data_IF_528763489030
#
_entry.id   IF_528763489030
#
_cell.length_a   1.000
_cell.length_b   1.000
_cell.length_c   1.000
_cell.angle_alpha   90.00
_cell.angle_beta   90.00
_cell.angle_gamma   90.00
#
_symmetry.space_group_name_H-M   'P 1'
#
loop_
_entity.id
_entity.type
_entity.pdbx_description
1 polymer ?
#
# COMPACT_ATOMS: atom_id res chain seq x y z
N UNK A 1 -23.12 46.83 -1.88
CA UNK A 1 -21.87 45.84 -1.79
C UNK A 1 -21.87 45.02 -0.55
N UNK A 2 -21.75 43.39 -0.90
CA UNK A 2 -21.75 42.38 -0.39
C UNK A 2 -20.99 41.70 -0.55
N UNK A 3 -20.13 41.77 0.47
CA UNK A 3 -18.49 40.66 0.57
C UNK A 3 -18.88 39.20 1.10
N UNK A 4 -19.36 38.21 -0.15
CA UNK A 4 -19.19 36.99 0.29
C UNK A 4 -18.41 36.48 1.04
N UNK A 5 -18.61 35.63 2.33
CA UNK A 5 -18.03 34.76 2.64
C UNK A 5 -16.65 33.89 1.75
N UNK A 6 -15.30 34.17 2.46
CA UNK A 6 -14.34 33.18 1.91
C UNK A 6 -14.19 32.47 2.53
N UNK A 7 -14.72 31.10 1.64
CA UNK A 7 -14.12 29.30 2.03
C UNK A 7 -12.84 29.30 2.04
N UNK A 8 -11.89 29.29 3.32
CA UNK A 8 -10.57 28.90 3.35
C UNK A 8 -11.20 26.83 3.55
N UNK A 9 -10.82 26.65 2.31
CA UNK A 9 -10.94 24.70 2.62
C UNK A 9 -9.23 25.05 2.59
N UNK A 10 -9.29 24.28 3.61
CA UNK A 10 -7.95 23.72 3.87
C UNK A 10 -6.97 22.80 3.42
N UNK A 11 -6.20 23.31 2.73
CA UNK A 11 -5.02 22.62 1.92
C UNK A 11 -4.62 21.19 2.19
N UNK A 12 -5.10 19.98 1.75
CA UNK A 12 -5.02 18.56 2.57
C UNK A 12 -3.23 18.16 2.50
N UNK A 13 -2.47 18.80 3.20
CA UNK A 13 -0.89 18.31 3.07
C UNK A 13 -0.79 16.92 3.41
N UNK A 14 -0.44 16.04 2.34
CA UNK A 14 0.40 15.08 2.16
C UNK A 14 0.95 14.96 4.16
N UNK A 15 0.42 13.86 5.16
CA UNK A 15 1.10 14.16 6.14
C UNK A 15 2.08 13.14 6.22
N UNK A 16 3.40 13.51 5.12
CA UNK A 16 4.01 12.43 5.41
C UNK A 16 4.74 11.92 7.25
N UNK A 17 4.43 10.94 7.14
CA UNK A 17 4.96 10.24 9.07
C UNK A 17 5.99 11.14 8.77
N UNK A 18 6.18 11.52 9.99
CA UNK A 18 7.00 12.12 10.71
C UNK A 18 8.43 11.06 11.16
N UNK A 19 9.63 11.47 10.21
CA UNK A 19 10.72 10.58 10.63
C UNK A 19 10.79 9.73 11.97
N UNK A 20 10.15 8.36 11.95
CA UNK A 20 10.36 7.81 13.46
C UNK A 20 11.98 8.17 13.70
N UNK A 21 12.46 8.63 14.86
CA UNK A 21 13.86 8.69 15.18
C UNK A 21 14.65 7.70 14.84
N UNK A 22 16.12 7.53 14.18
CA UNK A 22 16.47 6.49 13.43
C UNK A 22 16.55 5.69 14.71
N UNK A 23 16.42 4.58 14.71
CA UNK A 23 16.37 3.47 16.04
C UNK A 23 18.03 3.61 15.86
N UNK A 24 19.07 3.07 17.25
CA UNK A 24 20.16 2.38 17.30
C UNK A 24 20.20 1.20 16.07
N UNK A 25 21.28 1.25 15.61
CA UNK A 25 21.07 -0.04 14.54
C UNK A 25 21.24 -1.14 15.49
N UNK A 26 20.30 -2.15 16.09
CA UNK A 26 20.55 -3.22 16.79
C UNK A 26 21.18 -3.81 16.45
N UNK A 27 22.12 -4.59 17.15
CA UNK A 27 23.61 -5.04 16.94
C UNK A 27 23.33 -6.33 16.44
N UNK A 28 24.39 -6.82 14.77
CA UNK A 28 24.29 -7.82 13.99
C UNK A 28 24.25 -9.15 14.70
N UNK A 29 24.58 -9.22 15.81
CA UNK A 29 24.31 -10.68 16.55
C UNK A 29 22.43 -10.51 17.02
N UNK A 30 21.72 -9.99 17.20
CA UNK A 30 20.28 -10.30 17.01
C UNK A 30 19.78 -10.99 15.91
N UNK A 31 20.27 -10.44 14.75
CA UNK A 31 19.72 -11.60 13.38
C UNK A 31 19.96 -12.32 12.85
N UNK A 32 20.87 -13.83 14.30
CA UNK A 32 20.91 -14.95 14.27
C UNK A 32 19.77 -15.99 14.79
N UNK A 33 18.44 -15.52 15.36
CA UNK A 33 17.46 -16.12 16.76
C UNK A 33 15.79 -15.57 15.22
N UNK A 34 15.68 -16.44 15.15
CA UNK A 34 14.12 -16.48 15.02
C UNK A 34 13.44 -15.61 15.81
N UNK A 35 12.98 -14.42 15.52
CA UNK A 35 11.89 -13.42 15.68
C UNK A 35 10.53 -13.62 16.27
N UNK A 36 10.10 -14.67 15.83
CA UNK A 36 8.52 -14.18 16.46
C UNK A 36 7.81 -13.43 16.62
N UNK A 37 8.38 -12.46 17.54
CA UNK A 37 8.03 -11.93 18.54
C UNK A 37 7.07 -10.83 18.17
N UNK A 38 7.86 -9.77 16.92
CA UNK A 38 7.29 -8.98 16.13
C UNK A 38 6.64 -9.01 14.89
N UNK A 39 5.33 -10.21 15.13
CA UNK A 39 4.21 -9.81 13.68
C UNK A 39 3.08 -10.19 14.47
N UNK A 40 2.12 -9.54 14.00
CA UNK A 40 0.67 -9.97 13.88
C UNK A 40 -0.01 -10.70 13.11
N UNK A 41 -0.33 -11.46 13.37
CA UNK A 41 -1.27 -12.39 12.37
C UNK A 41 -2.99 -12.16 12.43
N UNK A 42 -3.56 -11.95 11.38
CA UNK A 42 -4.71 -11.98 11.38
C UNK A 42 -5.35 -12.89 10.85
N UNK A 43 -6.56 -13.08 10.95
CA UNK A 43 -7.25 -14.79 11.36
C UNK A 43 -8.63 -14.12 10.81
N UNK A 44 -8.98 -14.95 9.71
CA UNK A 44 -10.29 -15.14 9.04
C UNK A 44 -11.24 -15.59 9.63
N UNK A 45 -12.67 -15.34 10.18
CA UNK A 45 -13.24 -16.16 11.45
C UNK A 45 -14.33 -16.69 10.71
N UNK A 46 -14.58 -17.00 9.85
CA UNK A 46 -15.43 -18.38 8.93
C UNK A 46 -14.63 -19.57 8.57
N UNK A 47 -13.32 -19.45 8.96
CA UNK A 47 -12.44 -21.06 9.07
C UNK A 47 -11.74 -21.61 10.28
N UNK A 48 -11.41 -23.20 10.47
CA UNK A 48 -11.40 -23.73 11.90
C UNK A 48 -9.70 -22.58 12.01
N UNK A 49 -8.83 -22.76 13.17
CA UNK A 49 -7.55 -22.70 13.39
C UNK A 49 -6.83 -23.88 13.01
N UNK A 50 -7.21 -24.97 12.89
CA UNK A 50 -6.39 -25.52 12.37
C UNK A 50 -5.39 -25.83 11.15
N UNK A 51 -3.90 -26.41 11.43
CA UNK A 51 -3.49 -26.00 10.02
C UNK A 51 -3.36 -24.75 9.40
N UNK A 52 -3.33 -23.46 10.35
CA UNK A 52 -3.56 -22.47 9.63
C UNK A 52 -4.50 -22.09 8.52
N UNK A 53 -5.56 -22.67 8.15
CA UNK A 53 -6.39 -22.45 6.76
C UNK A 53 -7.16 -21.08 7.33
N UNK A 54 -7.52 -20.76 8.83
CA UNK A 54 -8.27 -19.05 8.96
C UNK A 54 -6.82 -17.93 8.94
N UNK A 55 -5.44 -18.50 8.57
CA UNK A 55 -4.57 -17.13 8.10
C UNK A 55 -4.56 -16.11 7.74
N UNK A 56 -5.27 -14.71 7.25
CA UNK A 56 -5.47 -14.32 6.34
C UNK A 56 -4.45 -13.31 5.80
N UNK A 57 -3.72 -13.09 6.71
CA UNK A 57 -2.33 -12.43 6.32
C UNK A 57 -1.56 -12.26 7.79
N UNK A 58 -0.10 -11.82 7.71
CA UNK A 58 1.00 -11.81 9.06
C UNK A 58 1.81 -10.99 8.69
N UNK A 59 1.66 -9.58 9.38
CA UNK A 59 2.49 -8.55 9.19
C UNK A 59 3.91 -8.42 9.77
N UNK A 60 4.51 -7.66 10.06
CA UNK A 60 5.89 -7.18 10.41
C UNK A 60 5.34 -6.02 11.42
N UNK A 61 5.33 -6.35 12.71
CA UNK A 61 5.14 -5.53 13.47
C UNK A 61 6.46 -3.91 14.37
N UNK A 62 6.95 -3.53 13.49
CA UNK A 62 7.91 -2.98 13.71
C UNK A 62 7.90 -1.45 13.32
N UNK A 63 6.65 -0.97 13.90
CA UNK A 63 6.44 0.57 13.79
C UNK A 63 6.66 1.30 15.44
N UNK A 64 6.75 0.29 16.09
CA UNK A 64 7.45 0.72 17.78
C UNK A 64 8.00 -0.14 17.66
N UNK A 65 9.18 0.10 18.94
CA UNK A 65 10.24 -0.63 19.70
C UNK A 65 9.85 -1.94 20.44
N UNK A 66 8.54 -1.55 20.77
CA UNK A 66 7.87 -3.70 21.50
C UNK A 66 7.07 -3.91 20.44
N UNK A 67 7.25 -4.09 19.50
CA UNK A 67 6.30 -4.52 18.70
C UNK A 67 5.42 -4.04 17.81
N UNK A 68 4.94 -2.80 18.29
CA UNK A 68 3.54 -2.18 17.74
C UNK A 68 3.48 -2.36 16.00
N UNK A 69 2.55 -2.45 15.30
CA UNK A 69 1.73 -2.34 13.66
C UNK A 69 1.10 -1.67 13.69
N UNK A 70 0.87 -0.22 12.58
CA UNK A 70 -0.26 0.69 12.84
C UNK A 70 -1.43 0.15 12.16
N UNK A 71 -2.44 0.78 12.92
CA UNK A 71 -3.57 -0.14 12.81
C UNK A 71 -3.93 0.03 11.18
N UNK A 72 -3.95 1.47 10.94
CA UNK A 72 -4.80 1.39 9.14
C UNK A 72 -3.82 1.10 8.47
N UNK A 73 -2.64 0.97 8.64
CA UNK A 73 -1.97 -0.05 7.73
C UNK A 73 -2.64 -1.50 8.05
N UNK A 74 -2.57 -2.62 9.05
CA UNK A 74 -2.54 -3.33 8.88
C UNK A 74 -4.83 -3.48 8.05
N UNK A 75 -5.16 -2.66 9.01
CA UNK A 75 -6.93 -2.24 8.06
C UNK A 75 -7.17 -2.72 6.87
N UNK A 76 -5.94 -1.62 6.48
CA UNK A 76 -6.08 -1.60 4.86
C UNK A 76 -5.54 -2.88 4.12
N UNK A 77 -4.38 -3.27 4.40
CA UNK A 77 -3.85 -4.62 3.77
C UNK A 77 -5.17 -5.84 4.47
N UNK A 78 -5.74 -5.84 5.34
CA UNK A 78 -6.93 -7.05 5.29
C UNK A 78 -7.79 -6.74 4.92
N UNK A 79 -8.07 -5.49 4.60
CA UNK A 79 -9.38 -4.97 3.82
C UNK A 79 -9.20 -5.39 2.31
N UNK A 80 -7.69 -5.11 1.51
CA UNK A 80 -7.56 -5.36 0.32
C UNK A 80 -7.46 -6.47 0.10
N UNK A 81 -7.36 -7.74 0.47
CA UNK A 81 -7.63 -9.29 0.83
C UNK A 81 -8.90 -10.02 0.80
N UNK A 82 -9.45 -8.72 1.89
CA UNK A 82 -10.61 -9.20 2.04
C UNK A 82 -11.80 -8.57 0.87
N UNK A 83 -11.24 -8.58 -0.40
CA UNK A 83 -12.50 -8.06 -1.35
C UNK A 83 -12.84 -6.33 -1.15
N UNK A 84 -11.76 -5.59 -0.52
CA UNK A 84 -12.03 -4.15 -0.31
C UNK A 84 -13.09 -3.75 0.56
N UNK A 85 -13.07 -4.68 1.59
CA UNK A 85 -13.61 -4.27 2.78
C UNK A 85 -13.59 -3.29 3.73
N UNK A 86 -13.30 -1.99 3.24
CA UNK A 86 -13.03 -0.89 4.18
C UNK A 86 -13.86 -0.55 5.63
N UNK A 87 -15.10 -1.21 5.55
CA UNK A 87 -16.01 -1.54 6.63
C UNK A 87 -15.58 -2.61 7.84
N UNK A 88 -14.67 -2.99 7.28
CA UNK A 88 -14.06 -4.02 8.09
C UNK A 88 -13.44 -4.15 9.76
N UNK A 89 -13.42 -4.72 10.60
CA UNK A 89 -13.05 -4.28 11.93
C UNK A 89 -11.56 -5.63 12.35
N UNK A 90 -11.22 -5.34 13.24
CA UNK A 90 -10.15 -6.32 14.51
C UNK A 90 -10.94 -6.89 15.28
N UNK A 91 -11.34 -7.53 15.58
CA UNK A 91 -11.63 -8.49 17.07
C UNK A 91 -10.68 -9.61 17.98
N UNK A 92 -10.37 -9.62 19.13
CA UNK A 92 -9.52 -10.53 19.83
C UNK A 92 -10.40 -11.91 19.86
N UNK A 93 -11.40 -11.63 19.43
CA UNK A 93 -12.70 -13.00 19.88
C UNK A 93 -12.72 -13.48 18.24
N UNK A 94 -13.02 -14.61 17.70
CA UNK A 94 -13.87 -15.03 16.53
C UNK A 94 -15.10 -14.94 15.86
N UNK A 95 -15.90 -14.63 17.24
CA UNK A 95 -17.02 -14.37 17.08
C UNK A 95 -16.99 -13.03 17.11
N UNK A 96 -16.47 -12.19 17.15
CA UNK A 96 -16.28 -10.21 16.98
C UNK A 96 -16.52 -9.72 18.05
N UNK A 97 -16.75 -10.42 19.17
CA UNK A 97 -18.06 -10.01 20.82
C UNK A 97 -16.56 -8.54 21.51
N UNK A 98 -15.22 -8.99 21.18
CA UNK A 98 -14.08 -8.41 21.58
C UNK A 98 -13.54 -7.15 20.93
N UNK A 99 -14.25 -6.71 20.10
CA UNK A 99 -13.91 -5.44 19.07
C UNK A 99 -12.87 -4.80 19.47
N UNK A 100 -11.77 -4.45 18.67
CA UNK A 100 -10.79 -3.22 18.91
C UNK A 100 -11.33 -2.41 18.67
N UNK A 101 -11.36 -1.38 19.72
CA UNK A 101 -11.55 0.15 19.56
C UNK A 101 -10.29 1.16 19.27
N UNK A 102 -9.80 0.90 18.14
CA UNK A 102 -8.94 1.44 17.97
C UNK A 102 -8.96 2.71 16.62
N UNK A 103 -8.24 3.56 16.79
CA UNK A 103 -8.24 4.77 15.33
C UNK A 103 -6.95 4.09 14.14
N UNK A 104 -7.14 5.21 13.16
CA UNK A 104 -6.11 4.46 11.99
C UNK A 104 -4.89 5.20 12.44
N UNK A 105 -4.51 5.88 13.10
CA UNK A 105 -2.83 6.22 13.66
C UNK A 105 -2.63 5.58 14.87
N UNK A 106 -3.60 4.86 15.65
CA UNK A 106 -2.99 3.83 16.85
C UNK A 106 -2.31 2.18 16.45
N UNK A 107 -1.34 1.95 17.27
CA UNK A 107 -0.78 0.64 17.03
C UNK A 107 -1.33 -0.21 17.61
N UNK A 108 -1.29 -1.77 16.89
CA UNK A 108 -1.99 -2.14 17.75
C UNK A 108 -0.44 -3.56 18.29
N UNK A 109 -0.81 -4.35 19.28
CA UNK A 109 0.11 -5.03 20.11
C UNK A 109 -0.11 -6.23 20.37
N UNK A 110 -1.39 -6.88 19.93
CA UNK A 110 -1.72 -8.05 19.80
C UNK A 110 -1.02 -8.65 18.59
N UNK A 111 -0.86 -10.00 19.02
CA UNK A 111 -0.02 -11.05 18.30
C UNK A 111 -0.69 -11.73 17.04
N UNK A 112 -2.26 -11.80 18.00
CA UNK A 112 -3.10 -12.15 16.85
C UNK A 112 -4.94 -11.55 17.09
N UNK A 113 -5.33 -11.09 15.66
CA UNK A 113 -6.53 -11.00 15.64
C UNK A 113 -7.40 -11.36 14.40
N UNK A 114 -8.80 -11.52 14.33
CA UNK A 114 -9.97 -11.85 13.39
C UNK A 114 -10.12 -10.31 12.61
N UNK A 115 -10.59 -10.23 10.96
CA UNK A 115 -10.67 -9.55 10.37
C UNK A 115 -12.47 -10.31 10.27
N UNK A 116 -12.72 -9.08 10.88
CA UNK A 116 -14.72 -8.98 10.48
C UNK A 116 -15.09 -8.72 9.29
N UNK A 117 -15.69 -8.71 8.69
CA UNK A 117 -16.68 -7.55 7.36
C UNK A 117 -18.17 -7.82 7.66
N UNK A 118 -18.54 -6.83 7.79
CA UNK A 118 -19.69 -6.65 8.61
C UNK A 118 -20.87 -6.98 7.67
N UNK A 119 -21.01 -6.93 6.46
CA UNK A 119 -21.93 -6.95 5.89
C UNK A 119 -22.13 -8.17 5.08
N UNK A 120 -21.10 -9.25 5.39
CA UNK A 120 -20.87 -10.19 4.75
C UNK A 120 -21.17 -11.83 5.42
N UNK A 121 -21.03 -12.77 4.72
CA UNK A 121 -21.26 -13.70 5.67
C UNK A 121 -19.97 -14.14 6.40
N UNK A 122 -20.07 -14.93 7.46
CA UNK A 122 -18.93 -15.18 8.28
C UNK A 122 -17.67 -15.71 7.24
N UNK A 123 -17.86 -16.23 6.37
CA UNK A 123 -16.60 -16.72 4.64
C UNK A 123 -16.85 -16.07 3.96
N UNK A 124 -16.78 -14.71 4.27
CA UNK A 124 -16.21 -13.85 3.08
C UNK A 124 -15.23 -14.24 2.27
N UNK A 125 -15.36 -13.85 0.96
CA UNK A 125 -14.23 -14.09 -0.37
C UNK A 125 -12.49 -13.48 0.30
N UNK A 126 -11.49 -14.11 -0.02
CA UNK A 126 -10.39 -13.79 -0.02
C UNK A 126 -9.74 -14.05 -1.44
N UNK A 127 -9.11 -12.55 -1.44
CA UNK A 127 -8.23 -12.68 -2.74
C UNK A 127 -6.76 -12.48 -2.41
N UNK A 128 -6.12 -13.44 -2.87
CA UNK A 128 -4.11 -12.80 -1.93
C UNK A 128 -3.70 -12.74 -3.20
N UNK A 129 -3.75 -12.42 -4.41
CA UNK A 129 -3.18 -12.10 -5.30
C UNK A 129 -3.91 -11.27 -6.59
N UNK A 130 -3.27 -11.02 -7.48
CA UNK A 130 -4.11 -9.87 -8.12
C UNK A 130 -4.69 -10.95 -9.27
N UNK A 131 -5.31 -12.17 -9.37
CA UNK A 131 -5.42 -12.72 -10.52
C UNK A 131 -6.99 -13.00 -10.11
N UNK A 132 -7.86 -12.77 -8.89
CA UNK A 132 -9.32 -12.43 -8.87
C UNK A 132 -9.88 -11.10 -8.61
N UNK A 133 -9.01 -10.47 -7.62
CA UNK A 133 -9.04 -9.03 -7.07
C UNK A 133 -8.98 -7.74 -8.25
N UNK A 134 -10.18 -7.00 -7.55
CA UNK A 134 -10.49 -5.94 -8.73
C UNK A 134 -10.20 -4.46 -7.92
N UNK A 135 -9.43 -3.59 -8.66
CA UNK A 135 -9.13 -2.68 -8.18
C UNK A 135 -10.39 -1.46 -8.24
N UNK A 136 -10.63 -1.15 -6.72
CA UNK A 136 -11.79 -0.43 -6.05
C UNK A 136 -11.78 1.00 -6.92
N UNK A 137 -12.02 1.01 -8.08
CA UNK A 137 -11.64 2.47 -8.90
C UNK A 137 -12.62 3.94 -7.97
N UNK A 138 -13.88 3.68 -7.57
CA UNK A 138 -14.83 4.67 -6.98
C UNK A 138 -14.64 4.72 -5.65
N UNK A 139 -14.30 3.95 -5.02
CA UNK A 139 -14.24 3.20 -3.79
C UNK A 139 -13.15 2.83 -2.87
N UNK A 140 -12.03 3.86 -2.95
CA UNK A 140 -10.46 3.99 -2.81
C UNK A 140 -10.48 4.02 -1.03
N UNK A 141 -10.11 3.47 -0.60
CA UNK A 141 -10.30 3.54 1.23
C UNK A 141 -10.04 4.99 1.68
N UNK A 142 -11.12 5.73 2.80
CA UNK A 142 -11.26 6.73 3.35
C UNK A 142 -9.83 7.74 3.70
N UNK A 143 -8.87 6.98 3.91
CA UNK A 143 -7.52 7.33 4.54
C UNK A 143 -6.74 7.58 3.30
N UNK A 144 -6.94 7.47 2.04
CA UNK A 144 -6.39 7.53 0.87
C UNK A 144 -6.55 9.01 0.26
N UNK A 145 -5.42 9.72 0.19
CA UNK A 145 -6.19 11.25 -0.19
C UNK A 145 -6.73 11.03 -1.74
N UNK A 146 -7.39 11.71 -2.14
CA UNK A 146 -7.27 11.89 -3.38
C UNK A 146 -6.55 13.22 -3.96
N UNK A 147 -5.42 13.16 -4.83
CA UNK A 147 -4.39 14.06 -5.07
C UNK A 147 -5.50 14.98 -5.55
N UNK A 148 -5.60 16.14 -5.17
CA UNK A 148 -5.96 17.34 -6.29
C UNK A 148 -4.86 17.34 -7.55
N UNK A 149 -5.95 17.15 -8.51
CA UNK A 149 -4.79 17.60 -9.67
C UNK A 149 -4.14 19.05 -9.31
N UNK A 150 -3.07 18.64 -9.61
CA UNK A 150 -1.97 20.18 -9.00
C UNK A 150 -1.60 20.71 -10.53
N UNK A 151 -2.09 21.57 -11.22
CA UNK A 151 -1.62 22.13 -11.75
C UNK A 151 -0.72 23.15 -12.12
N UNK A 152 0.45 22.88 -10.90
CA UNK A 152 1.55 23.38 -10.59
C UNK A 152 3.40 22.31 -10.78
N UNK A 153 2.66 21.28 -11.29
CA UNK A 153 3.91 19.94 -11.42
C UNK A 153 3.89 20.17 -13.10
N UNK A 154 4.09 21.14 -13.83
CA UNK A 154 4.20 20.67 -15.09
C UNK A 154 5.57 19.79 -15.01
N UNK A 155 5.25 18.23 -14.99
CA UNK A 155 6.34 17.40 -15.45
C UNK A 155 6.74 17.58 -16.97
N UNK A 156 7.56 17.93 -17.38
CA UNK A 156 8.11 18.44 -19.06
C UNK A 156 7.40 17.14 -19.90
N UNK A 157 6.57 17.78 -20.29
CA UNK A 157 5.19 16.40 -20.90
C UNK A 157 5.83 15.88 -22.43
N UNK A 158 7.44 16.69 -23.02
CA UNK A 158 7.94 16.07 -23.92
C UNK A 158 8.70 14.56 -23.46
N UNK A 159 9.08 14.73 -22.50
CA UNK A 159 9.57 13.31 -21.66
C UNK A 159 8.49 12.20 -21.68
N UNK A 160 7.21 12.64 -21.13
CA UNK A 160 6.15 11.45 -21.05
C UNK A 160 5.75 11.36 -21.90
N UNK A 161 5.91 12.25 -23.74
CA UNK A 161 5.16 11.35 -24.79
C UNK A 161 6.16 10.55 -25.77
N UNK A 162 7.45 10.47 -25.06
CA UNK A 162 8.36 9.97 -25.40
C UNK A 162 8.05 7.99 -25.77
N UNK A 163 7.92 7.26 -26.56
CA UNK A 163 7.22 6.03 -26.59
C UNK A 163 8.52 5.09 -25.48
N UNK A 164 8.26 4.21 -24.74
CA UNK A 164 8.82 3.74 -23.52
C UNK A 164 10.23 2.59 -24.03
N UNK A 165 11.29 3.21 -24.29
CA UNK A 165 12.11 2.23 -23.85
C UNK A 165 12.65 1.58 -22.24
N UNK A 166 13.27 0.72 -21.98
CA UNK A 166 13.31 0.64 -20.67
C UNK A 166 14.23 1.51 -20.05
N UNK A 167 14.87 2.45 -20.50
CA UNK A 167 15.77 3.59 -20.35
C UNK A 167 15.14 4.65 -20.12
N UNK A 168 14.74 5.06 -20.85
CA UNK A 168 13.47 6.28 -20.94
C UNK A 168 12.25 5.75 -19.82
N UNK A 169 11.63 5.08 -19.13
CA UNK A 169 10.95 4.79 -18.59
C UNK A 169 11.92 5.16 -16.94
N UNK A 170 13.04 4.34 -17.25
CA UNK A 170 13.95 4.44 -15.81
C UNK A 170 14.15 6.00 -15.30
N UNK A 171 14.85 6.83 -16.31
CA UNK A 171 15.04 8.06 -16.80
C UNK A 171 14.17 9.22 -16.20
N UNK A 172 12.78 8.87 -16.75
CA UNK A 172 11.57 9.40 -16.22
C UNK A 172 11.25 9.30 -14.76
N UNK A 173 11.23 8.07 -14.07
CA UNK A 173 11.15 7.93 -13.38
C UNK A 173 12.27 8.35 -12.12
N UNK A 174 13.02 8.39 -12.21
CA UNK A 174 14.83 8.94 -11.35
C UNK A 174 14.50 10.63 -11.66
N UNK A 175 13.74 11.03 -12.42
CA UNK A 175 13.97 12.66 -13.04
C UNK A 175 13.01 12.92 -11.76
N UNK A 176 11.54 12.39 -11.90
CA UNK A 176 10.10 12.53 -10.99
C UNK A 176 10.24 12.60 -9.68
N UNK A 177 11.28 11.38 -9.21
CA UNK A 177 11.27 11.25 -7.30
C UNK A 177 12.20 11.42 -7.11
N UNK A 178 13.64 11.84 -7.92
CA UNK A 178 15.01 12.08 -7.63
C UNK A 178 15.58 11.31 -6.14
N UNK A 179 15.22 10.58 -5.56
CA UNK A 179 15.38 9.73 -4.34
C UNK A 179 14.64 8.73 -4.21
N UNK A 180 14.96 7.11 -3.90
CA UNK A 180 14.20 6.23 -3.53
C UNK A 180 12.97 7.28 -2.63
N UNK A 181 11.74 6.66 -2.69
CA UNK A 181 10.20 7.43 -1.84
C UNK A 181 9.78 6.87 -0.82
N UNK A 182 10.48 5.96 -0.50
CA UNK A 182 10.65 5.08 1.21
C UNK A 182 11.77 5.74 1.85
N UNK A 183 13.09 5.78 1.59
CA UNK A 183 14.17 5.96 2.23
C UNK A 183 14.81 7.42 1.85
N UNK A 184 14.42 7.79 1.25
CA UNK A 184 15.14 9.21 0.66
C UNK A 184 16.17 9.23 -0.01
N UNK A 185 17.08 7.68 0.07
CA UNK A 185 18.42 7.83 -0.43
C UNK A 185 18.55 7.98 -1.82
N UNK A 186 19.65 8.76 -2.07
CA UNK A 186 19.99 8.96 -3.66
C UNK A 186 20.64 7.89 -4.20
N UNK A 187 21.17 7.07 -3.94
CA UNK A 187 22.71 6.04 -4.16
C UNK A 187 21.27 4.79 -4.94
N UNK A 188 22.55 3.83 -5.54
CA UNK A 188 21.84 2.57 -5.46
C UNK A 188 19.70 2.52 -6.33
N UNK A 189 19.42 3.47 -6.61
CA UNK A 189 17.97 3.85 -6.77
C UNK A 189 17.76 3.06 -8.50
N UNK A 190 16.72 2.17 -8.22
CA UNK A 190 16.30 1.67 -9.03
C UNK A 190 14.54 1.84 -9.67
N UNK A 191 14.17 1.81 -10.87
CA UNK A 191 12.64 1.64 -10.80
C UNK A 191 12.27 0.63 -10.37
N UNK A 192 11.20 0.83 -10.05
CA UNK A 192 10.11 -0.32 -9.18
C UNK A 192 8.78 -0.17 -10.14
N UNK A 193 7.96 -1.33 -10.80
CA UNK A 193 6.76 -1.08 -10.96
C UNK A 193 6.15 -1.34 -9.87
N UNK A 194 4.55 -0.87 -9.65
CA UNK A 194 4.30 -0.95 -8.28
C UNK A 194 2.94 -2.06 -8.93
N UNK A 195 2.35 -2.35 -10.51
CA UNK A 195 1.87 -3.77 -10.95
C UNK A 195 2.65 -4.94 -11.83
N UNK A 196 3.40 -5.39 -11.36
CA UNK A 196 4.06 -5.76 -12.22
C UNK A 196 3.90 -6.56 -13.35
N UNK A 197 5.19 -6.20 -14.31
CA UNK A 197 4.55 -6.72 -15.93
C UNK A 197 4.00 -8.36 -16.03
N UNK A 198 3.90 -9.25 -15.15
CA UNK A 198 3.71 -10.59 -15.32
C UNK A 198 1.64 -10.46 -14.86
N UNK A 199 1.64 -8.83 -14.39
CA UNK A 199 0.53 -9.07 -14.00
C UNK A 199 -0.63 -7.68 -15.09
N UNK A 200 -0.02 -7.94 -16.67
CA UNK A 200 -0.47 -6.89 -17.76
C UNK A 200 -1.76 -7.38 -17.74
N UNK A 201 -2.52 -8.86 -17.81
CA UNK A 201 -3.65 -9.07 -18.14
C UNK A 201 -4.89 -8.49 -17.02
N UNK A 202 -3.92 -8.17 -15.55
CA UNK A 202 -4.85 -7.79 -14.55
C UNK A 202 -4.41 -6.49 -15.18
N UNK A 203 -4.18 -5.66 -15.36
CA UNK A 203 -3.74 -4.37 -15.54
C UNK A 203 -4.58 -4.07 -16.64
N UNK A 204 -5.21 -4.47 -17.53
CA UNK A 204 -5.69 -4.22 -18.69
C UNK A 204 -7.66 -4.79 -18.36
N UNK A 205 -7.57 -5.66 -17.68
CA UNK A 205 -8.89 -6.35 -16.77
C UNK A 205 -9.94 -4.97 -15.98
N UNK A 206 -8.66 -4.79 -15.54
CA UNK A 206 -9.43 -3.62 -14.21
C UNK A 206 -8.95 -2.21 -15.11
N UNK A 207 -8.70 -1.81 -16.40
CA UNK A 207 -8.54 -0.44 -16.90
C UNK A 207 -7.76 0.48 -16.47
N UNK A 208 -7.08 -0.04 -15.63
CA UNK A 208 -6.15 0.49 -15.06
C UNK A 208 -4.89 1.93 -16.03
N UNK A 209 -5.23 1.66 -17.23
CA UNK A 209 -4.37 2.68 -18.44
C UNK A 209 -5.08 3.79 -17.75
N UNK A 210 -6.68 3.97 -17.75
CA UNK A 210 -7.24 5.24 -17.43
C UNK A 210 -6.05 5.82 -16.26
N UNK A 211 -5.68 5.64 -16.09
CA UNK A 211 -4.19 6.20 -14.75
C UNK A 211 -3.26 6.87 -15.60
N UNK A 212 -2.90 5.94 -16.55
CA UNK A 212 -1.79 6.23 -17.55
C UNK A 212 -1.50 8.38 -17.77
N UNK A 213 -0.31 8.72 -17.70
CA UNK A 213 -0.46 10.22 -18.22
C UNK A 213 0.06 9.98 -19.42
N UNK A 214 0.90 8.61 -20.02
CA UNK A 214 0.88 8.71 -21.41
C UNK A 214 -0.14 7.79 -22.29
N UNK A 215 -0.79 8.23 -22.38
CA UNK A 215 -2.55 7.56 -23.59
C UNK A 215 -2.03 7.42 -24.81
N UNK A 216 -0.91 7.32 -25.58
CA UNK A 216 -0.74 6.82 -26.62
C UNK A 216 0.40 5.49 -26.34
N UNK A 217 0.66 4.99 -25.05
CA UNK A 217 0.63 3.28 -24.26
C UNK A 217 -0.60 2.40 -25.02
N UNK A 218 0.16 1.64 -25.86
CA UNK A 218 -0.77 0.36 -26.34
C UNK A 218 -0.55 -1.08 -25.85
N UNK A 219 -1.13 -1.97 -25.93
CA UNK A 219 -0.58 -3.48 -25.58
C UNK A 219 -0.17 -3.82 -24.26
N UNK A 220 0.87 -4.69 -24.47
CA UNK A 220 1.94 -5.16 -23.29
C UNK A 220 3.09 -3.84 -22.88
N UNK A 221 3.05 -2.60 -23.77
CA UNK A 221 3.45 -1.64 -23.38
C UNK A 221 2.28 -0.52 -22.01
N UNK A 222 1.26 -0.46 -21.86
CA UNK A 222 0.25 0.46 -21.36
C UNK A 222 1.05 0.09 -19.74
N UNK A 223 1.25 -1.01 -19.33
CA UNK A 223 1.54 -1.49 -18.10
C UNK A 223 3.21 -0.49 -17.72
N UNK A 224 3.73 -0.05 -18.74
CA UNK A 224 4.78 0.87 -18.91
C UNK A 224 5.07 2.17 -18.47
N UNK A 225 3.91 2.84 -17.99
CA UNK A 225 3.85 4.36 -17.99
C UNK A 225 4.52 4.41 -16.72
N UNK A 226 4.94 5.48 -16.14
CA UNK A 226 5.22 6.35 -15.45
C UNK A 226 4.56 6.47 -13.83
N UNK A 227 3.07 6.28 -14.15
CA UNK A 227 2.24 6.39 -12.87
C UNK A 227 2.29 4.92 -12.53
N UNK A 228 2.90 3.77 -12.90
CA UNK A 228 2.73 2.40 -12.25
C UNK A 228 4.37 2.00 -12.24
N UNK A 229 5.18 3.15 -11.74
CA UNK A 229 6.59 3.00 -11.38
C UNK A 229 7.06 4.17 -10.36
N UNK A 230 7.72 3.31 -9.39
CA UNK A 230 8.30 4.68 -8.85
C UNK A 230 9.80 4.51 -8.28
N UNK A 231 10.73 5.16 -7.85
CA UNK A 231 12.07 5.48 -7.68
C UNK A 231 12.05 4.14 -6.40
N UNK A 232 12.67 3.24 -5.83
CA UNK A 232 13.20 2.77 -4.52
C UNK A 232 14.81 2.19 -5.03
N UNK A 233 15.28 2.24 -3.31
CA UNK A 233 17.11 1.27 -3.54
C UNK A 233 16.56 -0.04 -3.61
N UNK A 234 18.00 -0.60 -4.44
CA UNK A 234 17.93 -1.61 -5.09
C UNK A 234 17.66 -2.73 -4.24
N UNK A 235 17.88 -2.51 -2.71
CA UNK A 235 17.67 -3.54 -1.37
C UNK A 235 15.93 -3.85 -1.58
N UNK A 236 15.68 -2.84 -1.23
CA UNK A 236 14.31 -2.17 -1.03
C UNK A 236 13.02 -3.35 -2.28
N UNK A 237 13.84 -2.68 -3.38
CA UNK A 237 13.14 -3.03 -4.61
C UNK A 237 13.25 -4.87 -4.54
N UNK A 238 14.42 -5.17 -4.47
CA UNK A 238 14.35 -7.23 -4.11
C UNK A 238 13.43 -7.45 -3.65
N UNK A 239 13.07 -6.74 -2.13
CA UNK A 239 12.16 -7.17 -1.06
C UNK A 239 11.33 -7.10 -1.81
N UNK A 240 10.48 -5.76 -2.18
CA UNK A 240 9.06 -5.40 -2.87
C UNK A 240 9.02 -6.46 -4.19
N UNK A 241 10.06 -6.74 -4.71
CA UNK A 241 9.42 -7.88 -5.77
C UNK A 241 9.25 -9.35 -5.17
N UNK A 242 9.53 -9.71 -4.20
CA UNK A 242 9.98 -11.41 -3.54
C UNK A 242 8.57 -11.01 -2.40
N UNK A 243 7.83 -9.72 -2.01
CA UNK A 243 6.70 -10.16 -1.47
C UNK A 243 5.50 -10.62 -1.98
#
# INVERSE_FOLDING_TARGET
>A
MNAGPSSNTPSAHLILRQPVPAQPALPLSSFGGARPEHTVTFKHPGYPDQFGQNILLTLHAFDDVRGGLHCGTAHIACAIVACNAWDGYFSRTRDGNDRLDLQHDDLIFDKVLYFHVPSSDVKYPVYPDFANWAFPHDDLPPSWPRAPASDDDALDTDVLRAPPSSSTLTAAVLRRDKACVISGQRDCVERAHLCPRSEVDWFDKNGMAQYNMNGQLVRDAVIDDITNAIALRSDLHTTFDAA
#
